data_IF_601638470888
#
_entry.id   IF_601638470888
#
_cell.length_a   1.000
_cell.length_b   1.000
_cell.length_c   1.000
_cell.angle_alpha   90.00
_cell.angle_beta   90.00
_cell.angle_gamma   90.00
#
_symmetry.space_group_name_H-M   'P 1'
#
loop_
_entity.id
_entity.type
_entity.pdbx_description
1 polymer ?
#
# COMPACT_ATOMS: atom_id res chain seq x y z
N UNK A 1 -22.25 19.00 -19.99
CA UNK A 1 -21.26 18.77 -19.55
C UNK A 1 -22.02 18.34 -18.25
N UNK A 2 -21.88 16.90 -17.49
CA UNK A 2 -21.94 16.26 -16.19
C UNK A 2 -20.91 16.12 -15.26
N UNK A 3 -21.24 17.38 -14.80
CA UNK A 3 -20.78 17.83 -13.71
C UNK A 3 -20.62 17.09 -12.36
N UNK A 4 -19.80 15.77 -12.26
CA UNK A 4 -19.80 15.12 -11.25
C UNK A 4 -18.70 15.60 -10.18
N UNK A 5 -19.34 15.40 -9.33
CA UNK A 5 -18.10 16.24 -8.38
C UNK A 5 -16.97 15.52 -8.33
N UNK A 6 -15.57 15.59 -8.52
CA UNK A 6 -14.61 15.10 -8.59
C UNK A 6 -14.68 14.59 -7.09
N UNK A 7 -13.86 13.49 -7.16
CA UNK A 7 -13.75 12.80 -5.91
C UNK A 7 -12.58 13.34 -4.90
N UNK A 8 -12.69 13.55 -3.32
CA UNK A 8 -11.42 13.66 -2.79
C UNK A 8 -10.34 12.52 -2.71
N UNK A 9 -9.25 12.57 -2.56
CA UNK A 9 -7.74 12.05 -2.59
C UNK A 9 -7.40 11.96 -3.16
N UNK A 10 -6.14 10.98 -3.06
CA UNK A 10 -5.19 10.78 -4.26
C UNK A 10 -5.13 9.69 -4.48
N UNK A 11 -4.23 8.99 -5.94
CA UNK A 11 -4.11 7.72 -6.14
C UNK A 11 -5.52 7.34 -6.92
N UNK A 12 -5.16 6.18 -6.90
CA UNK A 12 -6.62 5.07 -7.16
C UNK A 12 -7.93 5.29 -6.17
N UNK A 13 -8.98 6.02 -6.44
CA UNK A 13 -10.06 6.10 -5.36
C UNK A 13 -11.30 5.60 -5.78
N UNK A 14 -11.92 4.85 -5.45
CA UNK A 14 -12.85 3.56 -5.79
C UNK A 14 -14.55 4.64 -5.65
N UNK A 15 -15.18 3.89 -6.29
CA UNK A 15 -16.37 4.89 -6.06
C UNK A 15 -17.52 3.85 -6.99
N UNK A 16 -18.98 3.82 -6.56
CA UNK A 16 -19.46 2.24 -6.91
C UNK A 16 -19.97 2.08 -8.53
N UNK A 17 -18.98 3.18 -9.50
CA UNK A 17 -18.98 2.92 -11.21
C UNK A 17 -17.73 3.16 -11.67
N UNK A 18 -17.08 2.72 -10.67
CA UNK A 18 -15.41 2.82 -10.92
C UNK A 18 -14.52 3.13 -10.49
N UNK A 19 -13.29 3.93 -10.93
CA UNK A 19 -11.95 4.38 -10.12
C UNK A 19 -11.72 5.69 -10.76
N UNK A 20 -11.69 6.44 -9.85
CA UNK A 20 -10.79 8.03 -9.77
C UNK A 20 -9.62 7.99 -9.72
N UNK A 21 -8.76 8.86 -10.59
CA UNK A 21 -7.56 8.35 -10.17
C UNK A 21 -7.25 10.45 -10.37
N UNK A 22 -6.06 10.59 -9.11
CA UNK A 22 -5.62 11.63 -8.82
C UNK A 22 -4.18 11.90 -8.28
N UNK A 23 -3.28 12.37 -8.93
CA UNK A 23 -1.76 12.59 -9.60
C UNK A 23 -1.57 14.12 -9.54
N UNK A 24 -0.37 14.56 -8.57
CA UNK A 24 0.16 15.56 -8.67
C UNK A 24 1.30 15.50 -9.42
N UNK A 25 1.46 16.46 -10.77
CA UNK A 25 2.49 16.74 -11.41
C UNK A 25 2.62 17.82 -12.08
N UNK A 26 3.14 18.81 -10.95
CA UNK A 26 3.02 20.40 -11.25
C UNK A 26 3.46 20.52 -12.99
N UNK A 27 5.16 19.87 -13.09
CA UNK A 27 5.46 20.14 -14.22
C UNK A 27 5.32 19.69 -15.66
N UNK A 28 4.54 18.62 -15.88
CA UNK A 28 3.92 17.94 -16.51
C UNK A 28 3.02 18.65 -17.58
N UNK A 29 3.08 18.74 -18.95
CA UNK A 29 2.36 19.27 -20.01
C UNK A 29 1.34 17.95 -20.42
N UNK A 30 1.29 17.02 -20.25
CA UNK A 30 0.02 16.30 -20.17
C UNK A 30 0.14 14.97 -19.52
N UNK A 31 -0.64 14.11 -18.76
CA UNK A 31 -1.21 13.51 -17.78
C UNK A 31 -2.00 11.81 -18.44
N UNK A 32 -1.69 10.66 -18.38
CA UNK A 32 -2.87 9.84 -18.69
C UNK A 32 -2.74 9.35 -17.78
N UNK A 33 -3.59 8.52 -17.45
CA UNK A 33 -4.01 6.76 -16.70
C UNK A 33 -3.80 5.74 -17.71
N UNK A 34 -2.73 5.02 -17.86
CA UNK A 34 -2.50 4.01 -18.36
C UNK A 34 -2.87 2.99 -17.98
N UNK A 35 -3.41 1.42 -18.01
CA UNK A 35 -3.73 0.41 -17.40
C UNK A 35 -4.44 -0.72 -18.16
N UNK A 36 -4.86 -1.78 -17.23
CA UNK A 36 -5.95 -3.05 -18.01
C UNK A 36 -6.74 -2.56 -18.93
N UNK A 37 -7.77 -1.77 -17.98
CA UNK A 37 -8.93 -1.51 -17.95
C UNK A 37 -8.76 -0.17 -19.79
N UNK A 38 -7.55 -0.23 -20.36
CA UNK A 38 -7.66 0.89 -21.60
C UNK A 38 -6.41 0.18 -22.61
N UNK A 39 -5.83 -0.98 -22.01
CA UNK A 39 -5.24 -1.99 -23.03
C UNK A 39 -3.79 -1.39 -23.27
N UNK A 40 -3.20 -0.01 -21.85
CA UNK A 40 -2.36 0.46 -21.67
C UNK A 40 -2.29 1.79 -23.38
N UNK A 41 -3.15 2.31 -23.44
CA UNK A 41 -3.06 3.15 -24.40
C UNK A 41 -3.44 4.61 -23.99
N UNK A 42 -2.29 5.46 -24.03
CA UNK A 42 -1.81 6.36 -23.53
C UNK A 42 -3.30 7.71 -24.34
N UNK A 43 -3.65 7.68 -24.96
CA UNK A 43 -5.05 8.47 -25.84
C UNK A 43 -5.93 8.40 -25.24
N UNK A 44 -5.77 7.19 -24.53
CA UNK A 44 -7.34 7.11 -24.03
C UNK A 44 -8.28 7.70 -22.44
N UNK A 45 -7.60 7.71 -21.83
CA UNK A 45 -7.49 8.12 -20.49
C UNK A 45 -6.64 9.30 -19.90
N UNK A 46 -6.81 10.36 -20.49
CA UNK A 46 -5.75 11.87 -20.44
C UNK A 46 -6.79 12.36 -19.37
N UNK A 47 -6.26 12.84 -18.42
CA UNK A 47 -6.36 13.22 -17.21
C UNK A 47 -6.09 14.72 -17.47
N UNK A 48 -7.36 15.38 -16.74
CA UNK A 48 -7.74 16.54 -16.59
C UNK A 48 -6.75 17.20 -15.50
N UNK A 49 -6.56 18.31 -15.79
CA UNK A 49 -5.42 19.22 -15.24
C UNK A 49 -6.14 20.54 -14.10
N UNK A 50 -5.83 19.66 -13.15
CA UNK A 50 -6.16 20.75 -11.77
C UNK A 50 -5.61 22.17 -11.52
N UNK A 51 -6.16 22.74 -10.70
CA UNK A 51 -4.87 23.93 -10.05
C UNK A 51 -4.31 23.64 -9.45
N UNK A 52 -3.04 23.62 -8.78
CA UNK A 52 -2.10 23.65 -8.01
C UNK A 52 -0.87 22.35 -8.62
N UNK A 53 -1.10 22.17 -9.49
CA UNK A 53 -0.36 21.07 -10.42
C UNK A 53 -1.24 19.61 -10.34
N UNK A 54 -1.98 19.41 -9.88
CA UNK A 54 -2.92 17.99 -9.74
C UNK A 54 -3.72 18.28 -11.00
N UNK A 55 -3.31 16.45 -11.19
CA UNK A 55 -4.29 16.29 -12.72
C UNK A 55 -5.28 14.81 -12.20
N UNK A 56 -6.36 14.89 -12.53
CA UNK A 56 -7.99 14.06 -12.44
C UNK A 56 -8.50 13.18 -13.57
N UNK A 57 -8.83 11.97 -13.09
CA UNK A 57 -9.34 11.16 -14.00
C UNK A 57 -10.31 10.56 -13.61
N UNK A 58 -11.83 10.09 -13.89
CA UNK A 58 -12.56 9.02 -13.45
C UNK A 58 -13.07 8.36 -14.63
N UNK A 59 -12.60 7.11 -14.59
CA UNK A 59 -12.93 5.78 -15.40
C UNK A 59 -13.54 4.19 -15.07
N UNK A 60 -14.81 4.56 -15.56
CA UNK A 60 -15.75 3.85 -15.18
C UNK A 60 -15.23 2.44 -15.54
N UNK A 61 -14.94 1.74 -16.35
CA UNK A 61 -14.26 0.91 -16.99
C UNK A 61 -13.36 0.33 -16.02
N UNK A 62 -12.46 0.70 -14.87
CA UNK A 62 -11.36 0.38 -14.62
C UNK A 62 -12.35 -0.21 -12.64
N UNK A 63 -11.32 -1.17 -12.22
CA UNK A 63 -11.43 -2.03 -11.42
C UNK A 63 -10.85 -2.67 -10.32
N UNK A 64 -11.09 -2.89 -9.38
CA UNK A 64 -10.25 -3.55 -8.06
C UNK A 64 -9.18 -4.85 -8.71
N UNK A 65 -7.51 -5.11 -8.86
CA UNK A 65 -6.73 -5.98 -9.16
C UNK A 65 -6.55 -5.51 -10.63
N UNK A 66 -7.13 -3.98 -11.39
CA UNK A 66 -6.55 -3.83 -12.43
C UNK A 66 -4.60 -3.45 -12.18
N UNK A 67 -3.92 -3.90 -12.79
CA UNK A 67 -2.37 -2.71 -12.96
C UNK A 67 -2.63 -1.74 -14.03
N UNK A 68 -1.71 -0.67 -13.65
CA UNK A 68 -1.89 0.93 -14.04
C UNK A 68 -0.52 1.72 -13.20
N UNK A 69 -0.54 2.52 -14.51
CA UNK A 69 0.36 3.51 -14.20
C UNK A 69 -0.05 4.55 -14.63
N UNK A 70 0.66 5.72 -14.52
CA UNK A 70 0.65 7.40 -15.35
C UNK A 70 1.74 7.15 -16.23
N UNK A 71 1.05 8.02 -17.25
CA UNK A 71 2.21 8.26 -18.61
C UNK A 71 1.88 9.70 -18.20
N UNK A 72 3.28 10.43 -18.05
CA UNK A 72 3.21 11.77 -17.76
C UNK A 72 4.55 12.39 -18.84
N UNK A 73 3.97 13.54 -19.95
CA UNK A 73 4.73 14.25 -20.63
C UNK A 73 5.12 15.23 -20.83
N UNK A 74 6.01 16.04 -21.19
CA UNK A 74 6.85 17.13 -20.36
C UNK A 74 7.77 17.36 -21.77
N UNK A 75 7.52 18.36 -22.94
CA UNK A 75 8.23 18.21 -24.14
C UNK A 75 7.94 16.97 -24.94
N UNK A 76 9.15 16.85 -25.36
CA UNK A 76 9.98 15.58 -26.38
C UNK A 76 9.68 14.00 -25.22
N UNK A 77 9.86 14.33 -23.76
CA UNK A 77 9.78 13.18 -22.83
C UNK A 77 8.70 12.74 -22.46
N UNK A 78 8.25 11.48 -22.58
CA UNK A 78 7.46 10.82 -22.10
C UNK A 78 7.69 9.80 -20.87
N UNK A 79 7.12 9.32 -19.89
CA UNK A 79 7.39 8.41 -19.10
C UNK A 79 6.26 7.78 -17.85
N UNK A 80 6.52 6.15 -18.22
CA UNK A 80 5.43 5.52 -17.45
C UNK A 80 6.28 5.55 -15.91
N UNK A 81 5.27 5.95 -14.84
CA UNK A 81 5.39 6.41 -14.06
C UNK A 81 4.36 5.48 -13.09
N UNK A 82 4.48 4.61 -11.50
CA UNK A 82 3.71 3.96 -10.57
C UNK A 82 3.15 5.18 -9.76
N UNK A 83 1.91 4.87 -9.36
CA UNK A 83 1.03 5.70 -8.56
C UNK A 83 2.24 6.00 -7.10
N UNK A 84 2.41 6.99 -6.84
CA UNK A 84 3.51 7.98 -5.41
C UNK A 84 2.15 7.16 -4.47
N UNK A 85 0.82 7.43 -4.67
CA UNK A 85 -0.27 7.05 -3.46
C UNK A 85 -0.58 5.45 -3.69
N UNK A 86 0.46 4.44 -4.63
CA UNK A 86 -0.70 3.72 -4.78
C UNK A 86 -0.28 2.69 -3.51
N UNK A 87 -1.22 1.46 -3.23
CA UNK A 87 -1.67 0.91 -2.07
C UNK A 87 -1.52 -0.44 -1.80
N UNK A 88 -1.12 -1.29 -3.30
CA UNK A 88 -0.39 -2.39 -3.26
C UNK A 88 0.11 -1.97 -4.55
N UNK A 89 1.09 -2.77 -4.77
CA UNK A 89 1.97 -3.35 -6.05
C UNK A 89 2.14 -4.53 -6.26
N UNK A 90 2.03 -5.01 -7.75
CA UNK A 90 2.47 -5.98 -8.13
C UNK A 90 3.73 -7.10 -7.45
N UNK A 91 4.86 -6.12 -7.67
CA UNK A 91 6.12 -6.18 -6.84
C UNK A 91 7.03 -4.62 -6.87
N UNK A 92 7.98 -5.02 -5.96
CA UNK A 92 8.96 -3.42 -5.90
C UNK A 92 9.51 -2.84 -7.08
N UNK A 93 9.52 -4.13 -8.09
CA UNK A 93 9.83 -3.71 -10.32
C UNK A 93 8.33 -3.62 -10.90
N UNK A 94 7.52 -4.00 -10.56
CA UNK A 94 5.92 -3.75 -11.23
C UNK A 94 5.36 -2.69 -11.38
N UNK A 95 4.13 -2.67 -11.55
CA UNK A 95 2.95 -1.88 -11.69
C UNK A 95 2.22 -1.90 -10.38
N UNK A 96 1.82 -0.54 -10.44
CA UNK A 96 0.29 -0.12 -9.69
C UNK A 96 -0.39 -1.05 -9.46
N UNK A 97 -1.27 -1.42 -8.19
CA UNK A 97 -2.75 -1.98 -8.33
C UNK A 97 -3.65 -1.26 -7.60
N UNK A 98 -4.89 -1.86 -8.37
CA UNK A 98 -5.90 -0.94 -8.14
C UNK A 98 -6.12 -1.53 -6.81
N UNK A 99 -6.43 -0.85 -5.47
CA UNK A 99 -6.82 -1.76 -4.41
C UNK A 99 -7.94 -1.24 -3.71
N UNK A 100 -8.80 -2.82 -2.89
CA UNK A 100 -9.99 -2.26 -2.33
C UNK A 100 -9.07 -2.35 -0.66
N UNK A 101 -9.34 -1.04 0.00
CA UNK A 101 -9.02 -0.56 1.49
C UNK A 101 -9.67 -1.45 2.65
N UNK A 102 -10.98 -1.81 1.69
CA UNK A 102 -12.18 -1.77 3.11
C UNK A 102 -11.51 -3.05 3.67
N UNK A 103 -11.92 -3.40 5.11
CA UNK A 103 -11.46 -4.77 5.88
C UNK A 103 -12.27 -4.88 6.89
N UNK A 104 -13.03 -5.50 7.24
CA UNK A 104 -13.64 -6.12 8.41
C UNK A 104 -12.63 -5.96 9.95
N UNK A 105 -12.79 -5.04 10.26
CA UNK A 105 -12.21 -5.15 11.72
C UNK A 105 -12.61 -5.42 13.09
N UNK A 106 -14.09 -6.22 12.67
CA UNK A 106 -15.22 -6.27 13.89
C UNK A 106 -15.58 -5.52 14.89
N UNK A 107 -14.98 -6.09 16.18
CA UNK A 107 -15.49 -4.79 17.32
C UNK A 107 -14.29 -4.77 17.81
N UNK A 108 -12.89 -4.57 16.97
CA UNK A 108 -11.82 -4.09 17.63
C UNK A 108 -11.56 -2.54 18.32
N UNK A 109 -11.60 -3.35 19.65
CA UNK A 109 -11.65 -2.14 20.66
C UNK A 109 -9.94 -1.90 21.72
N UNK A 110 -9.51 -2.55 20.93
CA UNK A 110 -7.34 -2.43 21.70
C UNK A 110 -7.47 -0.93 21.80
N UNK A 111 -6.55 -1.15 23.30
CA UNK A 111 -6.28 0.29 24.09
C UNK A 111 -4.59 -0.82 23.90
N UNK A 112 -3.63 0.63 23.75
CA UNK A 112 -1.94 0.02 23.61
C UNK A 112 -1.74 0.63 25.15
N UNK A 113 -1.27 -0.13 25.85
CA UNK A 113 -0.58 0.14 27.22
C UNK A 113 0.08 1.45 27.46
N UNK A 114 0.33 1.90 28.34
CA UNK A 114 1.07 3.16 28.74
C UNK A 114 2.92 2.60 28.20
N UNK A 115 3.59 3.84 27.87
CA UNK A 115 4.90 3.94 27.59
C UNK A 115 5.72 3.59 28.41
N UNK A 116 5.67 3.43 29.37
CA UNK A 116 5.90 2.52 30.73
C UNK A 116 5.90 1.48 30.92
N UNK A 117 4.85 0.86 30.32
CA UNK A 117 4.49 -0.54 31.13
C UNK A 117 4.83 -1.58 29.59
N UNK A 118 5.35 -1.06 28.54
CA UNK A 118 5.56 -1.78 27.25
C UNK A 118 6.61 -2.34 27.24
N UNK A 119 6.59 -3.63 26.74
CA UNK A 119 7.62 -4.53 26.58
C UNK A 119 7.86 -5.40 25.07
N UNK A 120 8.60 -4.56 24.41
CA UNK A 120 8.33 -4.46 22.74
C UNK A 120 9.28 -5.44 22.71
N UNK A 121 8.39 -6.75 21.04
CA UNK A 121 9.68 -7.27 20.46
C UNK A 121 9.97 -6.97 19.19
N UNK A 122 10.93 -5.86 18.98
CA UNK A 122 11.10 -5.48 17.60
C UNK A 122 11.39 -6.93 16.66
N UNK A 123 10.74 -6.85 15.63
CA UNK A 123 11.20 -8.30 14.96
C UNK A 123 11.32 -7.75 13.00
N UNK A 124 11.87 -8.40 12.08
CA UNK A 124 11.96 -8.39 10.92
C UNK A 124 10.87 -9.43 10.26
N UNK A 125 10.01 -9.28 9.39
CA UNK A 125 8.89 -10.45 8.91
C UNK A 125 9.37 -11.54 7.99
N UNK A 126 10.28 -10.47 7.21
CA UNK A 126 11.03 -11.66 6.57
C UNK A 126 12.00 -13.08 7.08
N UNK A 127 12.27 -12.84 8.50
CA UNK A 127 13.34 -13.83 9.15
C UNK A 127 12.61 -14.21 10.46
N UNK A 128 11.52 -13.63 10.80
CA UNK A 128 11.06 -14.22 11.97
C UNK A 128 10.40 -15.63 12.21
N UNK A 129 9.21 -15.76 11.12
CA UNK A 129 8.70 -17.26 11.36
C UNK A 129 8.43 -16.93 9.79
N UNK A 130 9.49 -18.34 9.26
CA UNK A 130 9.33 -18.96 7.95
C UNK A 130 9.16 -20.25 7.79
N UNK A 131 8.04 -20.35 7.00
CA UNK A 131 7.64 -21.59 6.32
C UNK A 131 8.32 -22.67 5.92
N UNK A 132 9.37 -22.64 5.30
CA UNK A 132 10.09 -22.89 4.35
C UNK A 132 11.80 -21.99 4.48
N UNK A 133 13.08 -22.88 4.53
CA UNK A 133 14.44 -22.45 4.29
C UNK A 133 14.99 -21.39 3.27
N UNK A 134 13.54 -21.44 2.48
CA UNK A 134 13.70 -20.61 0.70
C UNK A 134 12.80 -19.51 0.64
N UNK A 135 12.12 -19.75 1.84
CA UNK A 135 10.90 -18.84 1.75
C UNK A 135 10.86 -17.63 2.50
N UNK A 136 10.72 -15.90 2.17
CA UNK A 136 10.35 -15.80 2.94
C UNK A 136 9.72 -15.24 4.39
N UNK A 137 10.03 -14.78 5.25
CA UNK A 137 8.23 -14.10 6.90
C UNK A 137 7.84 -14.21 6.01
N UNK A 138 5.83 -14.19 6.25
CA UNK A 138 5.15 -13.00 6.37
C UNK A 138 4.52 -12.86 7.35
N UNK A 139 3.55 -12.16 7.40
CA UNK A 139 2.40 -11.59 8.65
C UNK A 139 1.66 -12.80 8.70
N UNK A 140 1.22 -13.67 8.35
CA UNK A 140 1.17 -14.74 8.31
C UNK A 140 1.85 -15.51 9.10
N UNK A 141 2.92 -15.88 9.04
CA UNK A 141 3.77 -16.53 9.99
C UNK A 141 4.24 -15.89 11.52
N UNK A 142 4.11 -14.12 11.28
CA UNK A 142 3.59 -13.35 12.39
C UNK A 142 2.44 -14.19 13.50
N UNK A 143 1.61 -13.93 12.86
CA UNK A 143 0.54 -14.28 13.42
C UNK A 143 0.44 -15.61 13.99
N UNK A 144 1.26 -17.02 13.40
CA UNK A 144 0.97 -18.18 13.89
C UNK A 144 1.78 -18.08 15.37
N UNK A 145 2.47 -17.38 15.78
CA UNK A 145 3.18 -16.74 17.02
C UNK A 145 2.94 -15.63 18.20
N UNK A 146 1.87 -15.72 17.77
CA UNK A 146 1.66 -14.70 18.44
C UNK A 146 1.20 -15.07 20.48
N UNK A 147 0.80 -16.44 20.57
CA UNK A 147 0.72 -16.57 21.48
C UNK A 147 2.25 -17.11 22.31
N UNK A 148 3.44 -17.30 21.03
CA UNK A 148 4.51 -17.50 21.37
C UNK A 148 4.88 -15.92 22.38
N UNK A 149 4.81 -15.14 21.67
CA UNK A 149 5.27 -13.59 22.16
C UNK A 149 4.34 -13.30 23.09
N UNK A 150 3.08 -13.34 23.93
CA UNK A 150 2.05 -13.22 24.88
C UNK A 150 3.06 -14.49 26.04
N UNK A 151 3.48 -15.31 25.74
CA UNK A 151 4.04 -16.54 27.13
C UNK A 151 5.18 -15.66 27.02
N UNK A 152 6.38 -14.84 26.38
CA UNK A 152 7.23 -14.36 26.70
C UNK A 152 6.96 -13.27 27.46
N UNK A 153 5.91 -12.70 27.66
CA UNK A 153 5.62 -11.45 28.36
C UNK A 153 5.41 -10.22 27.44
N UNK A 154 5.54 -10.36 25.90
CA UNK A 154 5.61 -9.73 24.97
C UNK A 154 4.21 -9.03 25.13
N UNK A 155 4.11 -7.14 25.62
CA UNK A 155 2.55 -7.06 24.77
C UNK A 155 2.57 -5.82 23.71
N UNK A 156 3.82 -5.86 23.00
CA UNK A 156 3.99 -4.98 22.15
C UNK A 156 4.99 -5.58 20.98
N UNK A 157 4.62 -5.77 19.28
CA UNK A 157 5.64 -6.04 18.69
C UNK A 157 5.85 -4.77 17.59
N UNK A 158 7.30 -4.70 17.39
CA UNK A 158 7.55 -3.50 16.20
C UNK A 158 7.98 -4.11 15.28
N UNK A 159 7.26 -3.62 14.25
CA UNK A 159 7.03 -4.13 12.77
C UNK A 159 8.39 -3.30 12.44
N UNK A 160 9.78 -3.52 11.17
CA UNK A 160 10.97 -3.01 11.03
C UNK A 160 10.24 -2.70 9.52
N UNK A 161 10.28 -1.88 8.80
CA UNK A 161 10.04 -0.96 7.55
C UNK A 161 9.48 -2.00 6.90
N UNK A 162 7.96 -2.54 6.74
CA UNK A 162 7.50 -3.33 5.46
C UNK A 162 6.55 -2.31 4.66
N UNK A 163 7.11 -1.17 4.34
CA UNK A 163 7.04 -0.54 2.72
C UNK A 163 7.45 -1.60 1.65
N UNK A 164 6.66 -1.44 0.24
CA UNK A 164 7.35 -1.84 -0.91
C UNK A 164 8.61 -1.60 -0.48
N UNK A 165 9.30 -2.27 -1.06
CA UNK A 165 11.62 -2.50 -1.20
C UNK A 165 11.66 -3.19 -2.09
N UNK A 166 12.96 -2.50 -2.73
CA UNK A 166 13.44 -3.40 -4.10
C UNK A 166 14.12 -4.72 -3.88
N UNK A 167 13.41 -6.05 -4.44
CA UNK A 167 13.87 -7.43 -4.31
C UNK A 167 12.51 -7.47 -2.73
N UNK A 168 12.91 -9.13 -2.44
CA UNK A 168 11.77 -9.79 -1.34
C UNK A 168 12.04 -9.99 0.05
N UNK A 169 13.39 -9.37 0.38
CA UNK A 169 14.43 -9.57 1.56
C UNK A 169 15.19 -8.59 1.50
N UNK A 170 14.49 -7.46 2.47
CA UNK A 170 15.23 -6.17 2.70
C UNK A 170 14.87 -5.86 4.30
N UNK A 171 16.16 -4.87 5.23
CA UNK A 171 15.03 -4.52 6.42
C UNK A 171 14.51 -3.08 5.93
N UNK A 172 14.23 -2.78 4.81
CA UNK A 172 13.08 -1.79 4.59
C UNK A 172 13.37 -0.63 4.52
N UNK A 173 14.22 -0.18 4.97
CA UNK A 173 14.90 1.45 5.24
C UNK A 173 15.01 2.10 3.82
N UNK A 174 15.30 1.18 2.98
CA UNK A 174 15.19 1.79 1.50
C UNK A 174 13.62 1.54 1.06
N UNK A 175 12.80 2.49 1.06
CA UNK A 175 11.23 1.98 0.01
C UNK A 175 10.98 2.75 -1.21
N UNK A 176 10.64 1.83 -1.54
CA UNK A 176 10.33 2.28 -3.23
C UNK A 176 8.95 2.97 -3.26
N UNK A 177 7.93 2.54 -1.99
CA UNK A 177 6.66 2.73 -2.45
C UNK A 177 5.72 2.84 -1.26
N UNK A 178 6.00 4.06 -0.51
CA UNK A 178 5.93 4.39 0.87
C UNK A 178 4.35 3.90 1.25
N UNK A 179 3.13 4.15 0.29
CA UNK A 179 1.87 3.89 0.66
C UNK A 179 1.34 2.32 0.43
N UNK A 180 2.00 1.61 -0.26
CA UNK A 180 2.05 -0.05 -0.36
C UNK A 180 3.09 -0.85 0.39
N UNK A 181 1.89 -2.24 1.00
CA UNK A 181 2.33 -2.89 1.90
C UNK A 181 3.49 -4.01 1.00
N UNK A 182 4.96 -4.41 1.19
CA UNK A 182 5.22 -5.22 0.96
C UNK A 182 4.49 -6.29 0.35
N UNK A 183 4.46 -6.64 -0.58
CA UNK A 183 4.09 -7.71 -1.65
C UNK A 183 4.18 -9.33 -0.81
N UNK A 184 5.98 -9.16 -0.63
CA UNK A 184 6.30 -10.74 -0.28
C UNK A 184 6.45 -10.96 0.82
N UNK A 185 5.95 -10.32 1.60
CA UNK A 185 4.99 -10.38 3.09
C UNK A 185 3.98 -11.02 3.50
N UNK A 186 2.88 -10.98 2.36
CA UNK A 186 1.34 -11.04 2.44
C UNK A 186 0.61 -9.77 1.82
N UNK A 187 1.33 -8.80 1.84
CA UNK A 187 0.38 -7.37 1.30
C UNK A 187 -0.50 -6.34 2.72
N UNK A 188 -1.33 -5.51 1.69
CA UNK A 188 -1.56 -5.13 2.97
C UNK A 188 -3.44 -5.72 3.73
N UNK A 189 -3.26 -6.74 3.14
CA UNK A 189 -4.58 -7.67 3.57
C UNK A 189 -3.85 -8.28 4.84
N UNK A 190 -2.57 -8.91 4.61
CA UNK A 190 -2.08 -9.88 5.25
C UNK A 190 -1.63 -8.72 6.79
N UNK A 191 -0.70 -7.81 6.86
CA UNK A 191 -0.83 -7.00 7.49
C UNK A 191 -2.48 -6.52 8.47
N UNK A 192 -3.34 -6.23 7.63
CA UNK A 192 -4.61 -6.04 8.43
C UNK A 192 -4.72 -7.41 9.10
N UNK A 193 -4.66 -8.28 8.94
CA UNK A 193 -4.85 -9.52 9.49
C UNK A 193 -4.34 -10.01 10.55
N UNK A 194 -2.77 -9.55 10.49
CA UNK A 194 -2.00 -9.54 11.82
C UNK A 194 -2.21 -8.29 12.97
N UNK A 195 -2.64 -7.31 12.51
CA UNK A 195 -2.78 -6.13 13.49
C UNK A 195 -4.28 -6.75 14.13
N UNK A 196 -5.34 -6.66 14.00
CA UNK A 196 -6.06 -7.39 14.33
C UNK A 196 -6.08 -8.69 15.22
N UNK A 197 -5.63 -9.71 14.60
CA UNK A 197 -5.19 -10.98 15.58
C UNK A 197 -4.45 -10.74 16.70
N UNK A 198 -3.59 -9.49 16.63
CA UNK A 198 -2.32 -8.62 17.55
C UNK A 198 -3.26 -8.39 18.77
N UNK A 199 -4.12 -7.64 18.46
CA UNK A 199 -5.35 -6.88 19.32
C UNK A 199 -6.09 -7.78 20.19
N UNK A 200 -6.52 -8.75 19.20
CA UNK A 200 -7.49 -9.76 20.03
C UNK A 200 -6.42 -10.56 20.60
N UNK A 201 -4.95 -10.88 20.65
CA UNK A 201 -4.37 -10.98 21.46
C UNK A 201 -3.95 -10.66 22.85
N UNK A 202 -4.31 -9.34 22.55
CA UNK A 202 -3.68 -7.89 23.67
C UNK A 202 -2.50 -7.34 23.40
N UNK A 203 -2.25 -7.57 22.26
CA UNK A 203 -0.55 -7.16 21.87
C UNK A 203 -0.71 -5.56 20.91
N UNK A 204 0.06 -4.79 21.20
CA UNK A 204 0.25 -3.93 20.11
C UNK A 204 0.90 -4.04 18.96
N UNK A 205 0.21 -3.11 18.22
CA UNK A 205 1.24 -2.73 16.61
C UNK A 205 2.52 -1.99 16.65
N UNK A 206 3.36 -1.47 16.50
CA UNK A 206 4.19 -0.48 16.61
C UNK A 206 5.03 -0.45 15.12
N UNK A 207 4.50 0.25 13.76
CA UNK A 207 5.06 0.42 12.83
C UNK A 207 6.90 1.17 12.82
N UNK A 208 7.63 0.53 12.32
CA UNK A 208 8.94 1.60 11.92
C UNK A 208 8.66 2.12 10.49
N UNK A 209 8.93 3.34 10.31
CA UNK A 209 8.82 4.78 9.36
C UNK A 209 10.15 5.32 8.92
N UNK A 210 10.18 5.40 7.77
CA UNK A 210 11.04 5.95 6.86
C UNK A 210 10.61 6.79 5.80
N UNK A 211 11.02 8.03 6.40
CA UNK A 211 10.61 9.48 5.98
C UNK A 211 11.70 10.89 5.56
N UNK A 212 13.10 9.81 5.76
CA UNK A 212 14.41 10.67 6.36
C UNK A 212 14.97 11.19 4.17
#
# INVERSE_FOLDING_TARGET
MDTRTKLAGMGAILHDEGVAFRVWAPNAETVAVVGDFNNWEHERNVMEREGEGYWYADVPGAKVGDEYQFAIRRGEQSLLRNDPYAREMTNSAGNSVIADTAFDWGEDAFTLANHNELVIYEMHVGTFHRETADQVGTFDGVRKKLDYLKWLGVNAIQIMPSAEFAGDLSWGYNPAHIFAVESAYGGPVGLKQLVKAAHEAGIGVIMDVVYN
#
